data_IF_839742733905
#
_entry.id   IF_839742733905
#
_cell.length_a   1.000
_cell.length_b   1.000
_cell.length_c   1.000
_cell.angle_alpha   90.00
_cell.angle_beta   90.00
_cell.angle_gamma   90.00
#
_symmetry.space_group_name_H-M   'P 1'
#
loop_
_entity.id
_entity.type
_entity.pdbx_description
1 polymer ?
#
# COMPACT_ATOMS: atom_id res chain seq x y z
N UNK A 1 -3.19 2.60 77.33
CA UNK A 1 -2.43 1.55 76.47
C UNK A 1 -2.93 1.77 74.68
N UNK A 2 -4.43 2.51 75.07
CA UNK A 2 -4.69 2.68 73.18
C UNK A 2 -4.47 3.73 72.51
N UNK A 3 -3.70 4.54 72.90
CA UNK A 3 -3.39 5.54 72.19
C UNK A 3 -1.99 5.19 71.46
N UNK A 4 -1.06 4.46 71.52
CA UNK A 4 -0.22 4.27 71.02
C UNK A 4 -0.73 3.45 69.51
N UNK A 5 -1.26 2.61 69.42
CA UNK A 5 -1.80 1.51 68.52
C UNK A 5 -2.51 2.45 67.54
N UNK A 6 -3.11 3.46 67.63
CA UNK A 6 -3.80 4.34 66.76
C UNK A 6 -2.72 5.15 65.95
N UNK A 7 -2.08 5.74 66.60
CA UNK A 7 -0.80 6.20 65.88
C UNK A 7 -0.02 5.23 64.88
N UNK A 8 -0.18 4.11 65.66
CA UNK A 8 0.72 2.84 64.87
C UNK A 8 -0.24 3.24 63.69
N UNK A 9 -1.33 2.55 63.37
CA UNK A 9 -2.07 2.23 62.39
C UNK A 9 -2.47 3.46 61.00
N UNK A 10 -2.45 4.56 61.86
CA UNK A 10 -2.34 5.82 61.23
C UNK A 10 -1.10 5.94 60.30
N UNK A 11 -0.32 5.74 60.90
CA UNK A 11 1.54 5.89 60.26
C UNK A 11 1.27 4.88 59.25
N UNK A 12 1.24 3.81 59.34
CA UNK A 12 1.28 2.81 58.08
C UNK A 12 0.33 2.82 57.08
N UNK A 13 -1.17 3.21 57.85
CA UNK A 13 -2.09 3.34 56.14
C UNK A 13 -1.51 4.94 55.72
N UNK A 14 -0.91 5.79 56.26
CA UNK A 14 -0.15 6.81 55.20
C UNK A 14 0.85 6.42 54.43
N UNK A 15 1.74 5.52 54.94
CA UNK A 15 2.88 4.99 53.84
C UNK A 15 2.40 4.40 53.24
N UNK A 16 1.32 3.68 53.55
CA UNK A 16 0.36 2.22 52.42
C UNK A 16 0.02 3.94 50.80
N UNK A 17 -0.78 4.52 51.18
CA UNK A 17 -1.25 5.17 50.01
C UNK A 17 0.08 5.87 49.70
N UNK A 18 0.93 6.28 49.98
CA UNK A 18 2.54 6.96 49.37
C UNK A 18 2.82 6.28 48.27
N UNK A 19 3.05 4.68 49.22
CA UNK A 19 3.90 3.39 48.48
C UNK A 19 2.81 3.01 47.01
N UNK A 20 1.19 3.38 46.96
CA UNK A 20 0.40 3.15 46.37
C UNK A 20 0.16 4.30 45.03
N UNK A 21 0.39 5.81 45.79
CA UNK A 21 0.76 6.61 44.86
C UNK A 21 1.69 6.52 43.98
N UNK A 22 2.97 6.41 44.14
CA UNK A 22 4.17 6.03 43.84
C UNK A 22 3.99 4.87 42.30
N UNK A 23 3.58 3.95 42.83
CA UNK A 23 3.43 2.27 42.07
C UNK A 23 1.98 3.25 40.86
N UNK A 24 0.98 4.03 41.19
CA UNK A 24 0.26 4.21 39.99
C UNK A 24 1.11 5.58 39.09
N UNK A 25 1.74 5.65 39.70
CA UNK A 25 2.40 7.13 38.99
C UNK A 25 3.49 6.20 38.08
N UNK A 26 4.37 5.21 38.71
CA UNK A 26 5.30 4.15 37.47
C UNK A 26 4.17 3.36 36.28
N UNK A 27 3.17 2.87 36.96
CA UNK A 27 2.38 2.14 36.07
C UNK A 27 2.20 2.62 35.01
N UNK A 28 1.36 4.46 35.10
CA UNK A 28 0.96 4.88 34.11
C UNK A 28 2.24 5.65 32.86
N UNK A 29 3.00 5.53 32.92
CA UNK A 29 4.66 5.86 32.71
C UNK A 29 5.06 4.76 31.83
N UNK A 30 4.77 3.46 32.29
CA UNK A 30 4.90 2.38 31.69
C UNK A 30 3.93 1.98 30.49
N UNK A 31 2.32 2.31 30.94
CA UNK A 31 1.71 2.28 30.15
C UNK A 31 2.15 3.23 28.63
N UNK A 32 2.25 4.71 28.92
CA UNK A 32 2.76 5.54 28.02
C UNK A 32 3.85 5.00 26.80
N UNK A 33 4.42 4.30 27.96
CA UNK A 33 5.78 3.58 26.83
C UNK A 33 5.39 2.69 25.69
N UNK A 34 4.68 1.61 26.25
CA UNK A 34 4.24 0.76 25.46
C UNK A 34 2.98 1.08 24.59
N UNK A 35 2.11 2.10 24.72
CA UNK A 35 1.53 2.80 23.31
C UNK A 35 2.50 3.00 22.65
N UNK A 36 3.33 4.00 23.15
CA UNK A 36 4.31 4.41 21.77
C UNK A 36 5.12 3.54 20.78
N UNK A 37 5.30 2.55 22.23
CA UNK A 37 5.94 1.18 21.07
C UNK A 37 5.11 1.12 20.07
N UNK A 38 4.25 0.10 20.88
CA UNK A 38 3.20 -0.22 19.93
C UNK A 38 2.91 0.43 18.41
N UNK A 39 2.44 1.73 18.87
CA UNK A 39 2.81 2.71 17.28
C UNK A 39 3.53 2.53 16.66
N UNK A 40 4.49 2.91 16.63
CA UNK A 40 5.89 2.72 16.19
C UNK A 40 5.95 1.29 15.30
N UNK A 41 5.78 0.15 16.06
CA UNK A 41 5.86 -1.40 15.82
C UNK A 41 4.90 -1.01 14.51
N UNK A 42 3.59 -0.94 14.56
CA UNK A 42 2.72 -0.97 13.91
C UNK A 42 2.91 -0.24 12.39
N UNK A 43 3.44 1.06 12.46
CA UNK A 43 3.69 1.91 11.41
C UNK A 43 4.98 1.33 11.01
N UNK A 44 6.21 0.70 11.52
CA UNK A 44 6.75 -0.22 10.74
C UNK A 44 6.52 -1.64 10.12
N UNK A 45 5.68 -2.54 10.30
CA UNK A 45 4.72 -3.25 9.68
C UNK A 45 3.99 -3.29 8.38
N UNK A 46 3.28 -2.14 8.60
CA UNK A 46 2.62 -1.10 7.54
C UNK A 46 3.81 -0.98 6.51
N UNK A 47 4.49 -0.02 6.74
CA UNK A 47 6.02 0.03 5.75
C UNK A 47 6.08 -1.21 4.93
N UNK A 48 6.71 -2.03 6.28
CA UNK A 48 7.08 -3.19 5.29
C UNK A 48 6.49 -3.96 4.58
N UNK A 49 5.22 -3.93 4.94
CA UNK A 49 3.56 -4.43 4.10
C UNK A 49 4.17 -3.61 2.49
N UNK A 50 3.79 -2.57 2.39
CA UNK A 50 3.77 -1.90 1.22
C UNK A 50 5.23 -1.52 0.86
N UNK A 51 6.46 -2.27 0.98
CA UNK A 51 7.54 -2.46 0.45
C UNK A 51 7.93 -3.80 0.24
N UNK A 52 6.80 -4.59 -0.33
CA UNK A 52 6.32 -5.52 -0.64
C UNK A 52 5.82 -5.61 -1.75
N UNK A 53 4.72 -4.68 -2.29
CA UNK A 53 4.01 -4.32 -3.05
C UNK A 53 5.11 -3.67 -4.30
N UNK A 54 5.73 -4.30 -5.42
CA UNK A 54 6.88 -3.65 -6.48
C UNK A 54 6.12 -3.78 -7.73
N UNK A 55 6.45 -2.76 -8.47
CA UNK A 55 6.73 -2.53 -10.13
C UNK A 55 7.79 -2.48 -10.66
N UNK A 56 8.29 -3.16 -11.75
CA UNK A 56 9.10 -3.02 -12.74
C UNK A 56 9.06 -3.45 -14.11
N UNK A 57 9.80 -2.48 -14.88
CA UNK A 57 9.43 -3.15 -16.55
C UNK A 57 10.13 -4.73 -16.45
N UNK A 58 9.99 -5.74 -17.59
CA UNK A 58 10.98 -6.59 -17.90
C UNK A 58 10.81 -6.98 -18.69
N UNK A 59 11.62 -7.93 -19.69
CA UNK A 59 12.15 -8.10 -21.53
C UNK A 59 11.49 -9.55 -21.93
N UNK A 60 10.72 -10.15 -22.06
CA UNK A 60 10.49 -11.26 -22.73
C UNK A 60 11.36 -11.52 -23.87
N UNK A 61 11.59 -13.07 -24.18
CA UNK A 61 12.43 -13.74 -25.12
C UNK A 61 12.07 -13.31 -26.66
N UNK A 62 10.79 -12.44 -26.84
CA UNK A 62 11.34 -12.05 -28.31
C UNK A 62 11.69 -10.23 -28.11
N UNK A 63 12.50 -10.14 -27.28
CA UNK A 63 12.77 -8.22 -26.64
C UNK A 63 11.80 -7.15 -26.51
N UNK A 64 10.41 -8.29 -26.48
CA UNK A 64 9.35 -6.84 -25.80
C UNK A 64 9.17 -6.87 -24.62
N UNK A 65 8.82 -5.29 -24.29
CA UNK A 65 9.31 -5.31 -22.38
C UNK A 65 7.78 -4.87 -22.17
N UNK A 66 7.55 -5.50 -20.97
CA UNK A 66 6.41 -5.63 -20.34
C UNK A 66 6.59 -4.77 -18.69
N UNK A 67 5.54 -4.41 -18.40
CA UNK A 67 5.46 -4.50 -16.72
C UNK A 67 4.68 -5.39 -16.01
N UNK A 68 5.60 -5.32 -14.55
CA UNK A 68 5.39 -6.56 -13.91
C UNK A 68 4.57 -5.56 -12.42
N UNK A 69 3.55 -6.16 -12.02
CA UNK A 69 2.88 -5.44 -10.69
C UNK A 69 3.19 -7.04 -10.03
N UNK A 70 3.99 -6.73 -8.92
CA UNK A 70 4.30 -8.09 -7.83
C UNK A 70 3.68 -7.49 -6.46
N UNK A 71 3.04 -8.19 -5.49
CA UNK A 71 2.07 -8.05 -4.41
C UNK A 71 2.88 -9.22 -3.82
N UNK A 72 4.38 -8.99 -2.96
CA UNK A 72 4.60 -10.23 -2.26
C UNK A 72 4.50 -9.93 -1.15
N UNK A 73 3.43 -9.03 -0.47
CA UNK A 73 2.58 -9.15 0.73
C UNK A 73 1.88 -10.83 0.96
N UNK A 74 1.73 -11.21 2.56
CA UNK A 74 0.43 -12.00 2.78
C UNK A 74 -1.01 -11.47 2.61
N UNK A 75 -0.85 -9.81 2.66
CA UNK A 75 -2.38 -9.30 2.68
C UNK A 75 -2.53 -8.61 1.12
N UNK A 76 -3.83 -8.48 0.69
CA UNK A 76 -4.20 -7.98 -0.38
C UNK A 76 -4.16 -6.55 -0.03
N UNK A 77 -3.76 -5.83 -1.85
CA UNK A 77 -3.75 -4.08 -1.82
C UNK A 77 -5.04 -3.88 -3.11
N UNK A 78 -5.72 -3.36 -2.82
CA UNK A 78 -6.61 -2.61 -3.57
C UNK A 78 -7.18 -0.90 -3.80
N UNK A 79 -7.65 -0.82 -4.64
CA UNK A 79 -7.41 0.86 -5.25
C UNK A 79 -5.95 0.71 -5.78
N UNK A 80 -5.21 -0.20 -7.12
CA UNK A 80 -4.38 0.09 -7.55
C UNK A 80 -4.50 0.44 -8.92
N UNK A 81 -3.58 1.58 -8.40
CA UNK A 81 -3.93 2.43 -10.31
C UNK A 81 -2.09 2.90 -10.24
N UNK A 82 -1.85 2.82 -11.60
CA UNK A 82 -0.93 2.69 -12.73
C UNK A 82 -0.89 4.07 -13.32
N UNK A 83 0.17 4.26 -13.53
CA UNK A 83 0.68 5.45 -14.25
C UNK A 83 1.92 5.63 -15.21
N UNK A 84 1.98 5.53 -16.34
CA UNK A 84 2.63 4.56 -17.22
C UNK A 84 2.87 5.76 -18.33
N UNK A 85 4.23 5.63 -19.10
CA UNK A 85 4.15 7.00 -20.19
C UNK A 85 5.23 6.17 -21.23
N UNK A 86 5.15 6.25 -22.64
CA UNK A 86 5.54 5.60 -23.34
C UNK A 86 6.83 6.76 -24.07
N UNK A 87 8.07 6.06 -24.18
CA UNK A 87 9.01 7.08 -24.28
C UNK A 87 8.60 8.13 -25.38
N UNK A 88 8.27 7.35 -26.93
CA UNK A 88 7.81 8.43 -27.56
C UNK A 88 6.53 9.17 -28.01
N UNK A 89 5.87 9.52 -26.92
CA UNK A 89 4.03 9.86 -26.47
C UNK A 89 4.63 10.46 -25.38
N UNK A 90 3.73 11.92 -25.69
CA UNK A 90 3.46 12.66 -24.54
C UNK A 90 2.15 12.48 -23.71
N UNK A 91 1.92 11.74 -23.82
CA UNK A 91 0.86 11.05 -23.04
C UNK A 91 1.19 10.83 -21.63
N UNK A 92 0.87 10.57 -21.03
CA UNK A 92 0.69 9.75 -19.65
C UNK A 92 -0.74 8.99 -19.50
N UNK A 93 -0.75 7.95 -19.28
CA UNK A 93 -1.55 6.50 -19.31
C UNK A 93 -1.79 6.07 -18.01
N UNK A 94 -3.25 6.03 -17.73
CA UNK A 94 -3.54 5.80 -16.62
C UNK A 94 -4.41 4.25 -16.57
N UNK A 95 -4.40 3.00 -15.65
CA UNK A 95 -4.27 2.00 -15.83
C UNK A 95 -5.18 1.57 -14.07
N UNK A 96 -6.02 0.96 -13.98
CA UNK A 96 -6.70 0.62 -12.86
C UNK A 96 -6.94 -0.76 -12.46
N UNK A 97 -6.11 -1.69 -11.73
CA UNK A 97 -6.27 -3.07 -11.76
C UNK A 97 -7.06 -3.19 -10.78
N UNK A 98 -7.49 -2.85 -9.79
CA UNK A 98 -8.39 -2.81 -8.88
C UNK A 98 -7.73 -3.19 -7.39
N UNK A 99 -7.96 -4.72 -7.26
CA UNK A 99 -7.44 -5.86 -6.18
C UNK A 99 -6.22 -6.72 -6.49
N UNK A 100 -4.83 -6.37 -5.74
CA UNK A 100 -3.99 -7.85 -6.38
C UNK A 100 -4.23 -8.41 -4.76
N UNK A 101 -4.22 -9.82 -5.46
CA UNK A 101 -4.36 -10.75 -4.58
C UNK A 101 -2.97 -10.36 -3.52
N UNK A 102 -3.06 -11.54 -2.17
CA UNK A 102 -1.63 -11.90 -2.09
C UNK A 102 -1.01 -12.19 -2.54
N UNK A 103 0.83 -12.37 -2.57
CA UNK A 103 1.54 -13.26 -2.91
C UNK A 103 1.53 -13.62 -4.46
N UNK A 104 0.65 -12.49 -5.36
CA UNK A 104 0.71 -12.35 -6.77
C UNK A 104 1.43 -11.84 -7.53
N UNK A 105 1.97 -12.35 -9.01
CA UNK A 105 2.97 -11.70 -9.79
C UNK A 105 1.71 -11.45 -11.05
N UNK A 106 1.77 -10.42 -11.66
CA UNK A 106 0.89 -9.65 -12.74
C UNK A 106 1.97 -8.81 -13.90
N UNK A 107 1.86 -9.94 -14.97
CA UNK A 107 2.42 -9.35 -16.28
C UNK A 107 1.39 -8.07 -16.73
N UNK A 108 1.79 -7.10 -17.81
CA UNK A 108 0.81 -5.74 -18.00
C UNK A 108 1.51 -5.75 -19.58
N UNK A 109 0.93 -7.10 -20.32
CA UNK A 109 1.46 -6.65 -21.76
C UNK A 109 1.25 -5.28 -22.29
N UNK A 110 1.96 -4.72 -23.00
CA UNK A 110 2.02 -3.40 -23.83
C UNK A 110 1.08 -3.75 -24.34
N UNK A 111 0.16 -4.70 -24.93
CA UNK A 111 -1.20 -4.70 -25.76
C UNK A 111 -2.56 -4.45 -25.29
N UNK A 112 -2.11 -4.66 -23.63
CA UNK A 112 -3.20 -3.89 -22.96
C UNK A 112 -3.37 -2.99 -22.61
N UNK A 113 -2.36 -1.94 -23.10
CA UNK A 113 -2.27 -0.97 -22.55
C UNK A 113 -2.94 0.58 -23.44
N UNK A 114 -3.59 -0.36 -24.50
CA UNK A 114 -4.22 0.38 -26.03
C UNK A 114 -5.49 0.24 -25.84
N UNK A 115 -6.06 -0.42 -24.90
CA UNK A 115 -7.46 -0.87 -24.65
C UNK A 115 -8.35 0.29 -24.01
N UNK A 116 -7.56 0.70 -23.22
CA UNK A 116 -8.25 1.71 -22.12
C UNK A 116 -8.16 2.88 -22.36
N UNK A 117 -7.56 3.71 -23.45
CA UNK A 117 -7.53 5.11 -24.12
C UNK A 117 -8.44 4.93 -25.35
N UNK A 118 -8.77 5.79 -25.60
CA UNK A 118 -10.45 6.12 -26.25
C UNK A 118 -9.61 6.12 -27.61
N UNK A 119 -8.41 5.54 -27.97
CA UNK A 119 -8.16 4.88 -28.88
C UNK A 119 -8.74 3.98 -30.00
N UNK A 120 -9.77 4.74 -30.29
CA UNK A 120 -10.82 3.93 -30.89
C UNK A 120 -10.88 4.00 -32.57
N UNK A 121 -9.17 4.47 -32.79
CA UNK A 121 -9.09 4.73 -34.45
C UNK A 121 -7.85 4.98 -34.84
N UNK A 122 -6.70 4.16 -34.15
CA UNK A 122 -5.53 4.07 -35.02
C UNK A 122 -5.34 2.81 -34.89
N UNK A 123 -4.65 1.76 -35.74
CA UNK A 123 -4.39 0.17 -35.75
C UNK A 123 -2.85 0.25 -36.03
N UNK A 124 -2.29 2.02 -36.58
CA UNK A 124 -0.87 1.66 -36.53
C UNK A 124 -0.64 2.40 -35.38
N UNK A 125 -1.19 2.50 -34.61
CA UNK A 125 -0.47 2.80 -33.09
C UNK A 125 -0.08 1.50 -32.40
N UNK A 126 -1.17 0.27 -32.58
CA UNK A 126 -0.65 -0.63 -31.83
C UNK A 126 0.65 -1.32 -32.31
N UNK A 127 0.97 -1.14 -33.68
CA UNK A 127 2.24 -1.77 -34.18
C UNK A 127 3.55 -0.87 -34.01
N UNK A 128 3.06 0.42 -33.35
CA UNK A 128 4.38 1.18 -33.68
C UNK A 128 5.03 1.23 -31.36
N UNK A 129 3.53 0.91 -30.46
CA UNK A 129 3.47 0.61 -29.39
C UNK A 129 4.71 -0.94 -28.96
N UNK A 130 4.47 -1.30 -29.73
CA UNK A 130 5.28 -2.97 -29.61
C UNK A 130 6.77 -2.92 -29.42
N UNK A 131 6.90 -2.10 -29.89
CA UNK A 131 9.02 -1.56 -30.17
C UNK A 131 9.31 -0.61 -28.80
N UNK A 132 8.24 0.03 -28.03
CA UNK A 132 8.50 1.20 -27.31
C UNK A 132 8.92 1.02 -26.13
N UNK A 133 9.91 1.87 -25.59
CA UNK A 133 10.26 1.43 -24.11
C UNK A 133 9.08 1.79 -22.94
N UNK A 134 8.48 0.76 -22.35
CA UNK A 134 7.76 1.55 -21.38
C UNK A 134 8.32 2.23 -20.47
N UNK A 135 8.04 3.44 -19.70
CA UNK A 135 8.33 3.93 -19.06
C UNK A 135 7.03 4.05 -17.91
N UNK A 136 7.67 3.10 -16.08
CA UNK A 136 6.74 3.60 -14.89
C UNK A 136 6.89 4.38 -14.50
N UNK A 137 5.69 5.81 -14.20
CA UNK A 137 6.00 6.88 -13.73
C UNK A 137 5.86 6.73 -12.08
N UNK A 138 4.81 5.49 -11.95
CA UNK A 138 4.15 5.64 -10.50
C UNK A 138 2.63 4.40 -10.39
N UNK A 139 2.97 3.91 -9.43
CA UNK A 139 1.81 3.33 -8.67
C UNK A 139 1.56 3.64 -7.30
N UNK A 140 -0.08 4.02 -7.39
CA UNK A 140 -0.51 3.97 -6.42
C UNK A 140 -1.44 2.55 -6.05
N UNK A 141 -1.57 2.45 -4.59
CA UNK A 141 -2.42 1.35 -4.41
C UNK A 141 -3.20 1.62 -2.48
N UNK A 142 -3.74 1.09 -1.89
CA UNK A 142 -4.38 0.88 -0.76
C UNK A 142 -4.23 -0.09 0.08
N UNK A 143 -3.23 -0.43 1.23
CA UNK A 143 -2.76 -1.31 1.97
C UNK A 143 -4.05 -1.76 2.46
N UNK A 144 -3.86 -3.07 3.27
CA UNK A 144 -4.76 -3.75 4.43
C UNK A 144 -5.40 -3.21 5.54
N UNK A 145 -4.24 -1.41 5.76
CA UNK A 145 -4.58 -0.72 7.27
C UNK A 145 -5.36 0.18 6.20
N UNK A 146 -5.86 0.28 5.18
CA UNK A 146 -6.89 1.41 4.42
C UNK A 146 -5.63 2.45 4.31
N UNK A 147 -4.42 2.44 3.78
CA UNK A 147 -3.72 3.55 3.79
C UNK A 147 -2.95 3.54 2.70
N UNK A 148 -3.03 5.02 1.87
CA UNK A 148 -2.70 5.05 0.34
C UNK A 148 -1.28 5.06 0.85
N UNK A 149 -0.78 4.33 -0.33
CA UNK A 149 1.08 4.44 -1.16
C UNK A 149 0.79 5.01 -2.57
N UNK A 150 2.16 5.23 -2.54
CA UNK A 150 2.59 6.11 -3.88
C UNK A 150 4.43 5.27 -4.14
N UNK A 151 4.26 4.71 -5.07
CA UNK A 151 5.49 4.00 -4.97
C UNK A 151 5.77 4.49 -6.60
N UNK A 152 7.00 5.24 -6.64
CA UNK A 152 7.80 5.08 -7.58
C UNK A 152 8.84 4.17 -8.25
N UNK A 153 9.84 3.93 -8.91
CA UNK A 153 11.24 2.71 -9.20
C UNK A 153 12.13 3.09 -7.91
N UNK A 154 12.05 4.45 -7.35
CA UNK A 154 13.29 4.55 -5.79
C UNK A 154 12.35 4.60 -5.00
N UNK A 155 11.12 5.39 -4.84
CA UNK A 155 10.81 6.14 -3.69
C UNK A 155 9.40 5.28 -3.16
N UNK A 156 9.05 4.54 -2.02
CA UNK A 156 7.68 4.51 -1.72
C UNK A 156 7.47 5.20 -0.39
N UNK A 157 6.46 6.16 -0.52
CA UNK A 157 5.72 7.36 0.21
C UNK A 157 4.49 7.01 0.51
N UNK A 158 3.90 7.27 1.76
CA UNK A 158 2.34 7.44 2.43
C UNK A 158 1.98 8.54 1.44
N UNK A 159 0.29 8.51 1.43
CA UNK A 159 0.51 9.78 0.74
C UNK A 159 -0.91 10.32 1.83
N UNK A 160 -1.06 11.45 2.29
CA UNK A 160 -1.83 11.66 3.03
C UNK A 160 -3.06 11.69 2.63
N UNK A 161 -4.21 11.45 3.02
CA UNK A 161 -5.53 10.79 2.83
C UNK A 161 -6.10 12.81 3.11
N UNK A 162 -6.37 13.56 2.20
CA UNK A 162 -7.36 14.63 2.39
C UNK A 162 -8.54 14.04 2.32
N UNK A 163 -9.13 14.74 3.82
CA UNK A 163 -10.28 14.51 4.46
C UNK A 163 -11.10 15.06 3.31
N UNK A 164 -11.70 14.51 2.48
CA UNK A 164 -12.78 15.45 1.10
C UNK A 164 -12.28 14.80 -0.32
N UNK A 165 -11.40 14.43 -0.64
CA UNK A 165 -10.77 13.66 -1.66
C UNK A 165 -11.19 12.58 -2.35
N UNK A 166 -11.69 11.86 -0.95
CA UNK A 166 -11.48 10.12 -1.53
C UNK A 166 -13.36 10.30 -2.54
N UNK A 167 -14.31 11.06 -1.66
CA UNK A 167 -15.47 11.29 -2.70
C UNK A 167 -15.43 11.90 -4.42
N UNK A 168 -13.97 12.32 -4.27
CA UNK A 168 -14.42 12.93 -5.69
C UNK A 168 -13.51 11.91 -6.70
N UNK A 169 -12.50 11.37 -6.21
CA UNK A 169 -12.47 9.99 -6.88
C UNK A 169 -13.22 9.07 -6.74
N UNK A 170 -14.04 8.58 -5.93
CA UNK A 170 -14.86 7.51 -6.13
C UNK A 170 -15.92 7.73 -7.09
N UNK A 171 -16.33 9.22 -7.10
CA UNK A 171 -17.75 9.57 -7.66
C UNK A 171 -17.26 9.46 -9.69
N UNK A 172 -16.07 9.61 -9.72
CA UNK A 172 -15.91 9.69 -11.12
C UNK A 172 -15.18 8.05 -11.41
N UNK A 173 -15.61 7.40 -10.72
CA UNK A 173 -15.22 5.53 -10.70
C UNK A 173 -16.27 5.20 -11.71
N UNK A 174 -17.37 5.00 -11.24
CA UNK A 174 -18.83 4.00 -11.46
C UNK A 174 -18.93 4.45 -13.41
N UNK A 175 -18.32 5.40 -13.84
CA UNK A 175 -18.74 5.80 -15.42
C UNK A 175 -17.55 5.09 -16.13
N UNK A 176 -16.16 5.08 -14.97
CA UNK A 176 -15.08 4.38 -15.49
C UNK A 176 -15.07 2.44 -15.93
N UNK A 177 -15.99 1.95 -14.72
CA UNK A 177 -15.79 0.65 -14.43
C UNK A 177 -16.54 0.06 -15.52
N UNK A 178 -17.21 0.65 -16.10
CA UNK A 178 -18.10 0.33 -17.39
C UNK A 178 -17.05 -0.36 -18.26
N UNK A 179 -15.93 0.37 -18.48
CA UNK A 179 -15.01 -0.09 -19.55
C UNK A 179 -14.05 -0.50 -19.60
N UNK A 180 -13.74 -1.29 -17.77
CA UNK A 180 -12.52 -1.90 -17.68
C UNK A 180 -13.09 -3.49 -17.63
N UNK A 181 -14.54 -3.61 -17.58
CA UNK A 181 -14.52 -5.05 -17.57
C UNK A 181 -14.34 -6.42 -18.54
N UNK A 182 -13.90 -5.37 -20.19
CA UNK A 182 -13.47 -5.95 -20.87
C UNK A 182 -11.92 -6.53 -21.06
N UNK A 183 -10.98 -6.12 -19.61
CA UNK A 183 -9.72 -6.80 -19.85
C UNK A 183 -9.48 -7.50 -19.13
N UNK A 184 -9.71 -8.46 -18.72
CA UNK A 184 -9.61 -9.37 -18.11
C UNK A 184 -8.84 -10.22 -18.58
N UNK A 185 -8.61 -10.88 -20.17
CA UNK A 185 -7.14 -11.31 -21.15
C UNK A 185 -6.29 -10.17 -20.80
N UNK A 186 -5.78 -9.18 -20.33
CA UNK A 186 -4.63 -8.67 -20.56
C UNK A 186 -4.12 -8.52 -19.13
N UNK A 187 -4.22 -9.62 -18.21
CA UNK A 187 -3.16 -9.41 -17.18
C UNK A 187 -3.27 -10.78 -16.88
N UNK A 188 -1.60 -11.74 -16.70
CA UNK A 188 -1.80 -13.00 -16.23
C UNK A 188 -1.06 -12.82 -14.93
N UNK A 189 -2.13 -13.40 -14.36
CA UNK A 189 -1.94 -13.30 -12.91
C UNK A 189 -0.75 -15.00 -12.34
N UNK A 190 0.29 -14.68 -11.63
CA UNK A 190 1.24 -16.09 -11.34
C UNK A 190 1.29 -16.02 -9.82
N UNK A 191 0.98 -16.68 -9.41
CA UNK A 191 1.70 -16.99 -7.65
C UNK A 191 2.82 -16.83 -7.92
N UNK A 192 3.71 -16.26 -6.91
CA UNK A 192 4.81 -16.46 -6.02
C UNK A 192 4.64 -17.10 -4.62
N UNK A 193 5.79 -18.21 -5.06
CA UNK A 193 5.85 -18.99 -4.74
C UNK A 193 6.56 -19.04 -2.99
N UNK A 194 7.30 -17.81 -3.21
CA UNK A 194 8.00 -17.43 -1.67
C UNK A 194 7.75 -16.53 -1.43
N UNK A 195 6.68 -16.35 -0.55
CA UNK A 195 5.84 -14.80 -0.15
C UNK A 195 6.37 -14.64 1.46
N UNK A 196 6.07 -13.42 1.42
CA UNK A 196 6.57 -12.40 2.79
C UNK A 196 8.17 -12.96 3.54
N UNK A 197 9.32 -13.51 2.13
CA UNK A 197 10.95 -13.12 2.52
C UNK A 197 11.33 -11.76 1.86
N UNK A 198 11.57 -11.24 2.69
CA UNK A 198 12.61 -10.01 2.62
C UNK A 198 13.79 -10.37 1.19
N UNK A 199 13.97 -9.29 0.53
CA UNK A 199 14.67 -9.92 -0.71
C UNK A 199 16.00 -9.19 -1.19
#
# INVERSE_FOLDING_TARGET
MATWAAVISATVAAIALIFTGLVAFWDIETARDQLTQSQKDAERKKREQASMVTIWPETDSNGQMYGVVANRSRDPVSGVDLFLRWRDESGEYHFHLGTIPPCTRMNIKSQAAHLTTEALYDKDLTRRVAHQNLIILRMSFTDSTASIWSRDSLHLREMPVKKGEVDSFSKNWEEHLLRVAKSRHLFDPKVIENCGREA
#
